data_IF_309481256157
#
_entry.id   IF_309481256157
#
_cell.length_a   1.000
_cell.length_b   1.000
_cell.length_c   1.000
_cell.angle_alpha   90.00
_cell.angle_beta   90.00
_cell.angle_gamma   90.00
#
_symmetry.space_group_name_H-M   'P 1'
#
loop_
_entity.id
_entity.type
_entity.pdbx_description
1 polymer ?
#
# COMPACT_ATOMS: atom_id res chain seq x y z
N UNK A 1 -44.96 -65.14 6.91
CA UNK A 1 -44.18 -64.48 8.25
C UNK A 1 -44.39 -62.80 7.50
N UNK A 2 -44.24 -62.32 8.90
CA UNK A 2 -44.72 -60.76 9.04
C UNK A 2 -44.90 -60.10 7.90
N UNK A 3 -46.00 -58.38 8.15
CA UNK A 3 -45.84 -57.15 7.72
C UNK A 3 -44.99 -56.46 8.60
N UNK A 4 -44.33 -55.75 8.06
CA UNK A 4 -44.22 -54.39 8.68
C UNK A 4 -44.46 -52.97 7.38
N UNK A 5 -45.22 -52.18 7.34
CA UNK A 5 -45.53 -51.32 6.90
C UNK A 5 -44.74 -50.07 8.08
N UNK A 6 -43.79 -49.19 8.32
CA UNK A 6 -43.52 -47.91 8.61
C UNK A 6 -43.33 -46.86 6.97
N UNK A 7 -44.00 -45.89 6.73
CA UNK A 7 -44.54 -44.81 7.40
C UNK A 7 -43.44 -43.77 7.53
N UNK A 8 -43.48 -42.88 5.99
CA UNK A 8 -43.08 -41.12 6.39
C UNK A 8 -42.28 -40.85 7.42
N UNK A 9 -41.10 -40.37 7.21
CA UNK A 9 -40.69 -38.72 7.32
C UNK A 9 -39.26 -38.48 5.96
N UNK A 10 -40.46 -37.64 4.73
CA UNK A 10 -39.35 -37.28 4.25
C UNK A 10 -39.61 -35.53 4.51
N UNK A 11 -37.82 -35.53 5.28
CA UNK A 11 -37.59 -33.98 5.69
C UNK A 11 -37.09 -33.48 4.55
N UNK A 12 -37.84 -32.47 3.66
CA UNK A 12 -37.70 -31.70 2.77
C UNK A 12 -37.05 -30.33 3.49
N UNK A 13 -35.63 -30.70 3.89
CA UNK A 13 -34.76 -29.12 4.26
C UNK A 13 -35.26 -28.29 3.16
N UNK A 14 -36.19 -27.52 3.20
CA UNK A 14 -36.01 -26.07 2.44
C UNK A 14 -35.16 -25.07 3.44
N UNK A 15 -34.28 -25.37 2.66
CA UNK A 15 -33.20 -24.01 3.19
C UNK A 15 -33.54 -23.08 2.18
N UNK A 16 -34.41 -21.72 3.47
CA UNK A 16 -34.62 -20.64 3.34
C UNK A 16 -34.43 -19.49 2.18
N UNK A 17 -35.10 -19.67 1.63
CA UNK A 17 -35.55 -18.40 0.51
C UNK A 17 -36.23 -17.39 1.25
N UNK A 18 -35.52 -16.59 2.09
CA UNK A 18 -36.03 -15.38 2.78
C UNK A 18 -35.07 -14.28 2.80
N UNK A 19 -34.29 -14.11 2.02
CA UNK A 19 -33.96 -12.57 1.75
C UNK A 19 -34.06 -12.25 0.73
N UNK A 20 -34.86 -12.05 0.26
CA UNK A 20 -35.42 -11.01 -0.76
C UNK A 20 -36.07 -9.98 -0.27
N UNK A 21 -35.57 -9.18 0.62
CA UNK A 21 -36.14 -7.60 0.86
C UNK A 21 -35.25 -6.13 -0.11
N UNK A 22 -36.01 -5.89 -0.55
CA UNK A 22 -35.98 -4.85 -1.63
C UNK A 22 -35.03 -3.64 -0.96
N UNK A 23 -34.41 -3.75 -0.01
CA UNK A 23 -33.52 -2.66 0.36
C UNK A 23 -32.20 -3.15 0.27
N UNK A 24 -31.79 -3.25 -0.54
CA UNK A 24 -29.81 -3.27 -1.17
C UNK A 24 -29.25 -2.13 -0.20
N UNK A 25 -29.22 -2.29 1.13
CA UNK A 25 -28.97 -1.61 2.60
C UNK A 25 -27.26 -2.27 2.58
N UNK A 26 -26.47 -1.15 2.62
CA UNK A 26 -24.89 -1.60 3.06
C UNK A 26 -24.46 -1.68 4.32
N UNK A 27 -24.10 -2.54 5.11
CA UNK A 27 -23.81 -2.31 6.66
C UNK A 27 -22.67 -1.84 6.46
N UNK A 28 -21.93 -1.42 8.31
CA UNK A 28 -20.41 -1.01 8.07
C UNK A 28 -19.63 -2.26 7.98
N UNK A 29 -19.70 -3.30 8.55
CA UNK A 29 -19.05 -4.75 9.01
C UNK A 29 -19.19 -4.89 7.15
N UNK A 30 -20.37 -5.01 6.19
CA UNK A 30 -20.13 -5.42 4.97
C UNK A 30 -18.87 -4.54 4.09
N UNK A 31 -19.45 -3.55 4.13
CA UNK A 31 -18.25 -2.12 3.49
C UNK A 31 -17.02 -2.35 4.00
N UNK A 32 -16.80 -2.93 5.41
CA UNK A 32 -15.39 -2.84 5.95
C UNK A 32 -14.70 -4.02 5.12
N UNK A 33 -15.29 -5.16 5.43
CA UNK A 33 -14.56 -6.55 4.66
C UNK A 33 -14.33 -6.08 3.14
N UNK A 34 -15.54 -5.14 1.89
CA UNK A 34 -15.02 -5.37 1.04
C UNK A 34 -13.41 -4.02 0.65
N UNK A 35 -13.37 -3.31 1.53
CA UNK A 35 -12.64 -2.43 1.68
C UNK A 35 -11.37 -3.19 2.28
N UNK A 36 -11.12 -3.97 3.30
CA UNK A 36 -10.16 -4.54 3.33
C UNK A 36 -9.71 -5.89 2.28
N UNK A 37 -10.63 -6.40 1.95
CA UNK A 37 -10.41 -7.39 0.66
C UNK A 37 -9.42 -6.74 -0.66
N UNK A 38 -10.69 -5.50 -0.83
CA UNK A 38 -9.54 -4.77 -2.47
C UNK A 38 -8.10 -3.94 -1.47
N UNK A 39 -7.94 -3.29 -0.24
CA UNK A 39 -6.31 -3.16 -0.12
C UNK A 39 -5.74 -4.19 0.35
N UNK A 40 -6.21 -5.45 0.33
CA UNK A 40 -5.23 -6.42 0.67
C UNK A 40 -4.75 -6.91 -1.08
N UNK A 41 -5.71 -6.49 -1.86
CA UNK A 41 -5.21 -7.30 -3.35
C UNK A 41 -4.59 -5.97 -3.76
N UNK A 42 -4.99 -4.84 -3.50
CA UNK A 42 -4.33 -3.63 -4.28
C UNK A 42 -3.94 -2.65 -2.95
N UNK A 43 -1.89 -3.15 -2.32
CA UNK A 43 -1.37 -1.80 -1.39
C UNK A 43 -1.71 -1.08 -1.96
N UNK A 44 -2.32 0.00 -0.82
CA UNK A 44 -1.69 1.53 -0.96
C UNK A 44 -0.56 2.29 -0.56
N UNK A 45 0.42 2.60 -1.16
CA UNK A 45 1.84 3.60 -0.99
C UNK A 45 2.38 4.30 -1.55
N UNK A 46 3.08 5.23 -1.29
CA UNK A 46 3.81 6.29 -1.56
C UNK A 46 5.06 5.63 -2.69
N UNK A 47 5.71 6.38 -3.55
CA UNK A 47 6.66 6.03 -4.24
C UNK A 47 7.36 7.16 -4.66
N UNK A 48 8.89 6.84 -4.68
CA UNK A 48 9.71 7.89 -5.05
C UNK A 48 11.09 7.37 -5.99
N UNK A 49 11.89 8.04 -6.71
CA UNK A 49 12.50 7.79 -7.29
C UNK A 49 14.12 7.59 -6.60
N UNK A 50 14.31 6.62 -7.03
CA UNK A 50 15.83 6.47 -6.28
C UNK A 50 16.78 6.11 -7.78
N UNK A 51 18.35 6.94 -7.20
CA UNK A 51 19.44 6.36 -8.23
C UNK A 51 20.09 5.57 -7.83
N UNK A 52 20.35 4.55 -8.84
CA UNK A 52 21.40 3.59 -8.53
C UNK A 52 22.58 3.44 -9.84
N UNK A 53 23.63 2.45 -9.36
CA UNK A 53 24.44 2.51 -10.51
C UNK A 53 25.41 3.12 -10.13
N UNK A 54 26.37 3.92 -11.23
CA UNK A 54 26.90 5.56 -11.04
C UNK A 54 26.74 6.87 -10.63
N UNK A 55 26.91 6.72 -9.14
CA UNK A 55 25.68 7.90 -8.36
C UNK A 55 26.94 9.16 -8.46
N UNK A 56 26.97 10.40 -8.97
CA UNK A 56 27.58 11.52 -8.38
C UNK A 56 26.78 12.69 -7.86
N UNK A 57 27.82 12.83 -6.13
CA UNK A 57 27.39 13.63 -5.36
C UNK A 57 28.40 14.62 -5.31
N UNK A 58 27.75 15.88 -5.00
CA UNK A 58 28.61 17.00 -5.13
C UNK A 58 28.43 17.55 -3.40
N UNK A 59 30.01 17.59 -2.38
CA UNK A 59 30.01 17.76 -1.52
C UNK A 59 28.87 18.16 -0.05
N UNK A 60 28.59 19.59 -1.12
CA UNK A 60 27.98 20.69 -0.29
C UNK A 60 26.38 20.73 -0.53
N UNK A 61 26.18 20.25 -2.02
CA UNK A 61 24.59 20.64 -2.40
C UNK A 61 24.10 19.20 -2.14
N UNK A 62 24.54 18.04 -2.24
CA UNK A 62 23.75 16.62 -1.99
C UNK A 62 24.51 15.95 -0.75
N UNK A 63 24.69 17.05 0.03
CA UNK A 63 25.11 16.36 1.63
C UNK A 63 24.00 15.32 2.25
N UNK A 64 22.85 16.04 2.02
CA UNK A 64 21.48 15.21 2.59
C UNK A 64 21.44 14.31 1.71
N UNK A 65 21.68 14.20 0.37
CA UNK A 65 21.14 13.05 -0.47
C UNK A 65 22.48 11.98 -0.09
N UNK A 66 23.43 12.46 0.06
CA UNK A 66 24.60 11.38 0.45
C UNK A 66 24.54 10.85 1.58
N UNK A 67 23.53 11.32 2.89
CA UNK A 67 23.63 11.16 3.72
C UNK A 67 22.10 9.97 3.82
N UNK A 68 21.45 10.51 3.29
CA UNK A 68 20.35 9.31 3.26
C UNK A 68 20.69 8.06 2.54
N UNK A 69 22.03 7.83 1.35
CA UNK A 69 22.21 6.39 1.04
C UNK A 69 23.21 5.85 2.07
N UNK A 70 23.77 6.63 2.68
CA UNK A 70 24.57 6.40 3.67
C UNK A 70 24.11 5.64 5.27
N UNK A 71 22.62 6.25 5.21
CA UNK A 71 21.95 5.30 6.38
C UNK A 71 21.04 3.71 6.02
N UNK A 72 20.86 3.83 4.16
CA UNK A 72 20.07 2.94 3.46
C UNK A 72 21.81 1.77 3.46
N UNK A 73 22.70 1.97 2.99
CA UNK A 73 23.83 1.30 2.97
C UNK A 73 23.98 0.74 4.99
N UNK A 74 24.13 1.49 5.91
CA UNK A 74 24.31 1.05 7.21
C UNK A 74 22.93 -0.24 7.38
N UNK A 75 21.84 0.16 6.91
CA UNK A 75 20.47 -0.48 6.81
C UNK A 75 20.80 -2.05 6.25
N UNK A 76 21.66 -2.36 5.07
CA UNK A 76 21.94 -3.18 4.38
C UNK A 76 21.02 -3.22 3.33
N UNK A 77 20.49 -2.07 2.80
CA UNK A 77 19.75 -2.15 1.68
C UNK A 77 20.63 -1.52 0.25
N UNK A 78 21.69 -1.02 0.65
CA UNK A 78 22.19 -0.15 -0.96
C UNK A 78 23.74 -0.69 -0.13
N UNK A 79 24.87 -0.89 -0.89
CA UNK A 79 26.43 -0.77 -1.04
C UNK A 79 26.73 0.68 -1.58
N UNK A 80 27.50 1.07 -1.36
CA UNK A 80 28.47 2.51 -1.97
C UNK A 80 29.83 1.94 -1.84
N UNK A 81 29.87 2.05 -3.16
CA UNK A 81 31.61 1.63 -3.66
C UNK A 81 32.17 3.41 -3.99
N UNK A 82 33.12 3.52 -3.23
CA UNK A 82 33.43 4.65 -3.87
C UNK A 82 34.33 4.49 -5.02
N UNK A 83 34.19 5.18 -6.32
CA UNK A 83 34.83 4.90 -7.81
C UNK A 83 35.95 5.97 -7.84
N UNK A 84 35.69 7.52 -7.60
CA UNK A 84 36.43 8.46 -7.67
C UNK A 84 36.20 9.77 -7.21
N UNK A 85 37.29 9.81 -6.22
CA UNK A 85 36.96 11.53 -5.39
C UNK A 85 37.72 12.75 -5.71
N UNK A 86 37.08 13.92 -6.46
CA UNK A 86 37.73 15.04 -7.09
C UNK A 86 37.67 15.76 -6.06
N UNK A 87 38.72 16.29 -5.38
CA UNK A 87 39.16 17.85 -4.56
C UNK A 87 38.98 18.74 -5.70
N UNK A 88 38.64 19.62 -5.71
CA UNK A 88 38.19 21.14 -6.58
C UNK A 88 39.35 21.82 -5.78
N UNK A 89 40.39 21.96 -6.79
CA UNK A 89 41.70 22.85 -6.21
C UNK A 89 41.57 24.06 -4.89
N UNK A 90 39.94 24.99 -6.14
CA UNK A 90 40.15 26.29 -5.08
C UNK A 90 38.64 26.73 -4.64
N UNK A 91 37.99 25.49 -4.52
CA UNK A 91 36.82 25.32 -3.78
C UNK A 91 36.92 24.54 -2.88
N UNK A 92 35.91 24.62 -2.03
CA UNK A 92 35.63 23.85 -0.25
C UNK A 92 34.94 23.13 -1.28
N UNK A 93 34.47 22.25 -2.07
CA UNK A 93 33.63 21.68 -2.50
C UNK A 93 34.67 20.43 -3.42
N UNK A 94 34.10 18.75 -2.98
CA UNK A 94 34.56 17.55 -3.26
C UNK A 94 33.00 17.09 -3.79
N UNK A 95 34.14 16.36 -5.11
CA UNK A 95 32.89 15.47 -5.89
C UNK A 95 33.61 14.44 -5.49
N UNK A 96 32.16 13.12 -5.49
CA UNK A 96 32.51 11.71 -5.05
C UNK A 96 31.44 11.42 -6.69
N UNK A 97 32.10 10.13 -7.07
CA UNK A 97 31.37 8.93 -7.50
C UNK A 97 31.23 7.44 -7.19
N UNK A 98 29.93 7.59 -6.87
CA UNK A 98 29.64 5.97 -5.97
C UNK A 98 29.06 5.32 -6.99
N UNK A 99 29.48 3.58 -7.03
CA UNK A 99 28.84 2.80 -7.18
C UNK A 99 27.61 2.10 -6.09
N UNK A 100 26.23 2.75 -6.68
CA UNK A 100 25.31 2.41 -5.75
C UNK A 100 24.72 1.52 -6.32
N UNK A 101 25.02 -0.03 -5.67
CA UNK A 101 24.06 -1.21 -5.64
C UNK A 101 23.37 -1.17 -4.80
N UNK A 102 22.10 -2.05 -5.32
CA UNK A 102 20.63 -2.63 -4.60
C UNK A 102 21.20 -3.90 -3.91
N UNK A 103 20.82 -4.19 -2.76
CA UNK A 103 21.11 -5.60 -2.14
C UNK A 103 19.53 -6.35 -2.60
N UNK A 104 19.98 -7.75 -1.67
CA UNK A 104 18.81 -8.22 -2.03
C UNK A 104 17.33 -7.91 -0.66
N UNK A 105 18.10 -7.50 0.07
CA UNK A 105 17.00 -6.22 1.80
C UNK A 105 16.27 -5.56 0.58
N UNK A 106 16.67 -4.99 -0.52
CA UNK A 106 15.66 -4.02 -0.89
C UNK A 106 14.15 -4.75 -2.08
N UNK A 107 14.53 -5.73 -2.16
CA UNK A 107 13.09 -6.24 -3.22
C UNK A 107 11.96 -5.80 -2.64
N UNK A 108 11.74 -5.96 -1.36
CA UNK A 108 10.25 -6.09 -1.07
C UNK A 108 10.21 -4.43 -0.94
N UNK A 109 10.58 -3.53 -1.79
CA UNK A 109 10.36 -2.33 -1.72
C UNK A 109 10.60 -1.68 -2.96
N UNK A 110 11.48 -2.23 -3.60
CA UNK A 110 11.52 -1.66 -5.16
C UNK A 110 10.37 -2.80 -6.51
N UNK A 111 9.74 -1.52 -6.51
CA UNK A 111 8.27 -1.75 -7.96
C UNK A 111 9.22 -2.14 -9.12
N UNK A 112 9.60 -1.22 -9.51
CA UNK A 112 10.47 -0.62 -10.96
C UNK A 112 11.67 -0.93 -11.04
N UNK A 113 12.23 -1.17 -11.76
CA UNK A 113 13.81 -0.70 -12.20
C UNK A 113 14.02 -0.18 -13.57
N UNK A 114 14.68 0.59 -13.89
CA UNK A 114 15.78 1.32 -15.35
C UNK A 114 17.13 0.74 -14.98
N UNK A 115 17.87 1.24 -16.36
CA UNK A 115 19.32 1.37 -16.23
C UNK A 115 19.65 1.77 -14.87
N UNK A 116 19.61 3.37 -14.68
CA UNK A 116 19.95 4.28 -13.71
C UNK A 116 18.78 4.42 -12.47
N UNK A 117 18.13 4.45 -12.63
CA UNK A 117 16.75 4.40 -11.61
C UNK A 117 15.88 2.87 -11.22
N UNK A 118 15.48 3.30 -10.04
CA UNK A 118 14.51 2.35 -8.79
C UNK A 118 13.34 3.23 -8.22
N UNK A 119 12.10 2.62 -8.69
CA UNK A 119 10.70 3.19 -8.10
C UNK A 119 10.64 2.25 -6.52
N UNK A 120 10.83 3.11 -5.38
CA UNK A 120 10.94 3.07 -4.43
C UNK A 120 9.52 2.70 -3.38
N UNK A 121 8.89 1.87 -2.88
CA UNK A 121 7.93 2.55 -1.90
C UNK A 121 8.96 3.44 -0.78
N UNK A 122 8.46 4.49 -0.45
CA UNK A 122 9.02 5.26 0.45
C UNK A 122 7.68 5.00 1.65
N UNK A 123 6.60 4.86 1.52
CA UNK A 123 5.22 5.06 3.12
C UNK A 123 4.56 3.64 2.51
N UNK A 124 4.03 3.27 3.68
CA UNK A 124 3.24 2.02 3.71
C UNK A 124 2.08 2.53 3.93
N UNK A 125 0.54 2.08 3.80
CA UNK A 125 -1.24 2.34 4.54
C UNK A 125 -1.20 1.23 5.09
N UNK A 126 -1.45 1.12 5.84
CA UNK A 126 -2.21 0.06 6.54
C UNK A 126 -3.87 0.52 7.12
N UNK A 127 -4.96 -0.44 6.67
CA UNK A 127 -6.27 -0.29 7.57
C UNK A 127 -5.88 0.45 9.11
N UNK A 128 -6.03 0.99 9.56
CA UNK A 128 -6.81 1.39 11.24
C UNK A 128 -8.40 0.44 11.37
N UNK A 129 -7.78 -0.76 11.90
CA UNK A 129 -8.67 -1.77 12.38
C UNK A 129 -9.63 -0.80 13.53
N UNK A 130 -9.05 0.13 14.26
CA UNK A 130 -9.45 0.91 15.66
C UNK A 130 -10.45 1.84 15.04
N UNK A 131 -9.97 2.52 14.14
CA UNK A 131 -10.56 3.92 13.55
C UNK A 131 -12.18 3.98 12.67
N UNK A 132 -12.57 2.54 12.51
CA UNK A 132 -14.13 2.10 11.85
C UNK A 132 -13.93 2.46 10.51
N UNK A 133 -15.14 2.48 10.08
CA UNK A 133 -15.56 2.99 8.68
C UNK A 133 -17.17 4.28 8.64
N UNK A 134 -16.90 5.12 7.90
CA UNK A 134 -17.95 6.05 7.49
C UNK A 134 -18.56 5.61 6.13
N UNK A 135 -20.08 4.71 6.12
CA UNK A 135 -20.61 4.50 5.05
C UNK A 135 -21.41 5.39 5.09
N UNK A 136 -21.46 6.25 3.80
CA UNK A 136 -22.85 6.76 3.16
C UNK A 136 -23.24 6.20 1.76
N UNK A 137 -24.60 5.59 1.93
CA UNK A 137 -25.20 5.35 1.11
C UNK A 137 -25.66 6.42 0.05
N UNK A 138 -24.78 6.53 -1.34
CA UNK A 138 -25.46 7.52 -1.99
C UNK A 138 -26.53 7.47 -3.10
N UNK A 139 -27.14 5.72 -3.45
CA UNK A 139 -28.11 5.26 -4.18
C UNK A 139 -28.48 3.80 -3.77
N UNK A 140 -29.43 3.01 -4.44
CA UNK A 140 -29.98 2.01 -4.75
C UNK A 140 -28.61 0.72 -4.80
N UNK A 141 -28.04 1.07 -5.11
CA UNK A 141 -26.89 0.15 -5.48
C UNK A 141 -25.53 0.98 -5.84
N UNK A 142 -25.31 1.56 -4.55
CA UNK A 142 -23.99 2.83 -4.84
C UNK A 142 -23.62 3.51 -3.26
N UNK A 143 -22.40 3.30 -2.95
CA UNK A 143 -22.10 3.96 -1.17
C UNK A 143 -20.63 4.32 -1.74
N UNK A 144 -20.21 4.96 -0.31
CA UNK A 144 -18.99 5.98 -0.51
C UNK A 144 -18.54 4.98 0.73
N UNK A 145 -17.29 4.55 1.14
CA UNK A 145 -16.47 3.68 2.44
C UNK A 145 -15.65 4.72 2.14
N UNK A 146 -15.56 5.58 3.72
CA UNK A 146 -14.60 6.23 4.11
C UNK A 146 -13.84 5.13 5.37
N UNK A 147 -12.45 4.73 5.15
CA UNK A 147 -11.59 4.33 6.12
C UNK A 147 -10.43 5.49 6.60
N UNK A 148 -9.99 5.24 7.67
CA UNK A 148 -8.60 5.80 8.35
C UNK A 148 -7.85 4.87 7.80
N UNK A 149 -6.60 5.01 7.16
CA UNK A 149 -5.13 4.07 7.37
C UNK A 149 -4.57 5.21 7.79
N UNK A 150 -3.24 3.88 8.65
CA UNK A 150 -2.20 4.38 9.36
C UNK A 150 -1.20 4.16 8.32
N UNK A 151 -0.14 5.42 8.78
CA UNK A 151 0.99 5.68 7.66
C UNK A 151 2.12 4.68 8.35
N UNK A 152 2.75 4.48 8.02
CA UNK A 152 4.24 3.71 7.93
C UNK A 152 5.20 3.93 7.13
N UNK A 153 6.25 4.34 7.85
CA UNK A 153 7.51 5.07 7.38
C UNK A 153 8.13 4.06 6.77
N UNK A 154 8.93 3.59 5.46
CA UNK A 154 10.11 2.56 4.99
C UNK A 154 11.22 3.15 5.11
N UNK A 155 12.53 2.20 5.05
CA UNK A 155 13.86 2.85 4.90
C UNK A 155 14.15 3.53 3.94
N UNK A 156 13.58 4.21 2.94
CA UNK A 156 13.49 4.93 1.97
C UNK A 156 12.61 5.82 1.80
N UNK A 157 12.29 6.26 3.51
CA UNK A 157 11.03 7.64 3.35
C UNK A 157 11.58 8.67 3.17
N UNK A 158 12.86 8.93 3.14
CA UNK A 158 13.70 10.30 2.91
C UNK A 158 14.20 10.67 1.65
N UNK A 159 13.52 9.72 0.75
CA UNK A 159 13.46 10.02 -0.97
C UNK A 159 12.18 10.68 -1.15
N UNK A 160 11.08 10.53 -0.30
CA UNK A 160 9.12 11.19 0.04
C UNK A 160 9.97 12.52 -0.47
N UNK A 161 8.92 13.25 -1.51
CA UNK A 161 8.63 14.83 -1.44
C UNK A 161 8.13 14.97 0.07
N UNK A 162 9.03 16.06 0.33
CA UNK A 162 8.48 17.05 1.51
C UNK A 162 7.64 17.91 1.10
N UNK A 163 6.22 17.39 1.83
CA UNK A 163 5.21 18.42 2.33
C UNK A 163 4.37 18.19 3.20
N UNK A 164 3.26 19.29 3.49
CA UNK A 164 2.41 19.25 4.59
C UNK A 164 2.05 18.17 4.99
N UNK A 165 1.22 17.26 4.36
CA UNK A 165 1.14 16.04 4.38
C UNK A 165 1.44 15.49 5.16
N UNK A 166 2.76 15.41 5.32
CA UNK A 166 4.12 14.10 5.43
C UNK A 166 3.80 14.32 7.16
N UNK A 167 3.38 15.37 7.63
CA UNK A 167 3.14 15.71 9.30
C UNK A 167 1.98 14.86 9.68
N UNK A 168 1.60 14.07 9.26
CA UNK A 168 -0.15 13.20 9.64
C UNK A 168 0.57 11.84 9.44
N UNK A 169 0.31 11.07 10.35
CA UNK A 169 0.55 9.37 10.93
C UNK A 169 -0.87 8.93 10.19
N UNK A 170 -2.07 9.52 9.08
CA UNK A 170 -2.68 9.09 9.11
C UNK A 170 -3.04 9.70 7.84
N UNK A 171 -4.24 8.82 7.15
CA UNK A 171 -4.77 9.53 5.75
C UNK A 171 -6.73 9.06 6.10
N UNK A 172 -7.18 9.80 5.37
CA UNK A 172 -8.68 9.31 5.30
C UNK A 172 -8.83 8.90 3.10
N UNK A 173 -9.07 7.80 3.30
CA UNK A 173 -9.67 7.20 1.94
C UNK A 173 -11.02 7.21 1.96
N UNK A 174 -11.64 7.54 0.29
CA UNK A 174 -12.98 7.14 0.15
C UNK A 174 -13.01 6.17 -0.71
N UNK A 175 -13.14 5.02 -1.14
CA UNK A 175 -13.96 3.65 -1.93
C UNK A 175 -15.31 3.95 -2.07
N UNK A 176 -15.57 4.07 -3.88
CA UNK A 176 -17.09 3.67 -3.90
C UNK A 176 -17.30 2.47 -4.05
N UNK A 177 -17.95 1.79 -3.76
CA UNK A 177 -18.94 0.61 -3.93
C UNK A 177 -19.88 0.58 -4.60
N UNK A 178 -20.26 -0.58 -5.31
CA UNK A 178 -21.24 -0.98 -6.06
C UNK A 178 -22.02 -2.19 -5.66
N UNK A 179 -23.20 -2.29 -6.03
CA UNK A 179 -23.83 -3.69 -5.82
C UNK A 179 -24.24 -4.13 -7.20
N UNK A 180 -23.82 -5.56 -7.31
CA UNK A 180 -23.92 -6.26 -8.42
C UNK A 180 -25.19 -7.62 -7.78
N UNK A 181 -25.91 -7.82 -8.79
CA UNK A 181 -26.45 -9.20 -8.45
C UNK A 181 -25.81 -10.19 -8.10
N UNK A 182 -24.90 -10.74 -8.74
CA UNK A 182 -24.18 -12.06 -9.07
C UNK A 182 -23.14 -11.89 -7.81
N UNK A 183 -22.12 -10.72 -7.59
CA UNK A 183 -21.29 -11.02 -6.78
C UNK A 183 -21.24 -10.17 -5.59
N UNK A 184 -22.57 -9.66 -5.22
CA UNK A 184 -22.92 -8.74 -3.82
C UNK A 184 -22.31 -7.34 -3.85
N UNK A 185 -21.70 -6.65 -2.97
CA UNK A 185 -21.41 -5.34 -3.17
C UNK A 185 -19.63 -5.88 -3.38
N UNK A 186 -18.83 -4.91 -4.08
CA UNK A 186 -17.57 -4.65 -4.17
C UNK A 186 -17.51 -3.37 -4.58
N UNK A 187 -15.67 -2.99 -4.26
CA UNK A 187 -15.22 -1.84 -4.90
C UNK A 187 -14.81 -1.49 -5.96
N UNK A 188 -15.64 -0.35 -6.94
CA UNK A 188 -15.40 -0.05 -7.88
C UNK A 188 -14.32 0.87 -8.11
N UNK A 189 -13.11 0.89 -9.50
CA UNK A 189 -12.14 1.77 -9.55
C UNK A 189 -13.16 2.95 -10.18
#
# INVERSE_FOLDING_TARGET
MMIVKHQSLIVILTLLWAACGSDKSISDRVALSEVTYHLESNPVFETAEMEYGEVKFDQKSDADLLATYKELEKGGYVTLELLKERKRFLAKDSTFVYLVKLTNKSIPFVLEKTDKKATVKTVEYTLDEDGGIAVEQTGKNRAKATVTLKKTETDFVDFAKKGADNNASFTKKTYTLRFNKETGWGVTK
#
